data_IF_646375879170
#
_entry.id   IF_646375879170
#
_cell.length_a   1.000
_cell.length_b   1.000
_cell.length_c   1.000
_cell.angle_alpha   90.00
_cell.angle_beta   90.00
_cell.angle_gamma   90.00
#
_symmetry.space_group_name_H-M   'P 1'
#
loop_
_entity.id
_entity.type
_entity.pdbx_description
1 polymer ?
#
# COMPACT_ATOMS: atom_id res chain seq x y z
N UNK A 1 2.29 11.88 -26.57
CA UNK A 1 1.37 10.46 -26.63
C UNK A 1 1.16 9.39 -25.57
N UNK A 2 1.97 9.50 -24.12
CA UNK A 2 1.70 8.66 -22.97
C UNK A 2 0.41 9.92 -22.08
N UNK A 3 0.88 10.99 -22.11
CA UNK A 3 0.26 11.98 -21.71
C UNK A 3 -1.59 12.20 -22.12
N UNK A 4 -1.41 11.94 -23.63
CA UNK A 4 -2.71 12.34 -24.04
C UNK A 4 -3.53 10.57 -23.95
N UNK A 5 -2.50 9.46 -24.15
CA UNK A 5 -3.35 8.27 -23.71
C UNK A 5 -3.77 8.10 -21.97
N UNK A 6 -3.39 8.78 -21.31
CA UNK A 6 -3.28 8.24 -19.79
C UNK A 6 -4.68 9.20 -19.61
N UNK A 7 -5.47 10.67 -20.58
CA UNK A 7 -5.67 11.21 -20.38
C UNK A 7 -7.31 10.49 -20.71
N UNK A 8 -7.44 10.24 -22.54
CA UNK A 8 -7.96 8.99 -23.02
C UNK A 8 -8.76 7.97 -21.60
N UNK A 9 -7.98 7.26 -21.09
CA UNK A 9 -8.16 6.04 -20.28
C UNK A 9 -8.72 7.06 -18.99
N UNK A 10 -8.56 7.95 -18.42
CA UNK A 10 -8.91 8.77 -17.52
C UNK A 10 -10.41 9.11 -17.22
N UNK A 11 -10.45 9.53 -18.31
CA UNK A 11 -11.69 10.11 -18.50
C UNK A 11 -12.68 8.48 -19.30
N UNK A 12 -12.16 7.35 -19.38
CA UNK A 12 -13.39 6.51 -19.57
C UNK A 12 -13.31 5.71 -18.16
N UNK A 13 -12.43 5.87 -17.38
CA UNK A 13 -12.29 5.41 -16.08
C UNK A 13 -13.51 6.51 -15.17
N UNK A 14 -13.88 7.43 -15.13
CA UNK A 14 -14.31 8.72 -14.54
C UNK A 14 -15.49 8.20 -14.67
N UNK A 15 -16.48 7.25 -15.35
CA UNK A 15 -17.64 7.22 -15.89
C UNK A 15 -17.94 5.84 -15.27
N UNK A 16 -16.93 4.69 -15.23
CA UNK A 16 -16.93 3.05 -14.87
C UNK A 16 -16.31 3.03 -13.06
N UNK A 17 -16.27 4.20 -12.38
CA UNK A 17 -15.43 4.33 -11.37
C UNK A 17 -13.69 4.09 -11.08
N UNK A 18 -13.62 3.73 -10.06
CA UNK A 18 -11.98 3.56 -10.08
C UNK A 18 -11.09 4.75 -9.67
N UNK A 19 -9.70 4.16 -9.16
CA UNK A 19 -8.68 5.07 -9.18
C UNK A 19 -7.42 5.16 -9.87
N UNK A 20 -8.23 5.27 -11.30
CA UNK A 20 -6.63 5.59 -12.47
C UNK A 20 -5.93 6.28 -12.34
N UNK A 21 -6.26 7.11 -11.79
CA UNK A 21 -4.64 8.37 -11.00
C UNK A 21 -3.83 7.63 -10.65
N UNK A 22 -3.86 6.98 -9.95
CA UNK A 22 -3.03 5.73 -9.41
C UNK A 22 -2.04 5.11 -9.72
N UNK A 23 -0.49 5.86 -9.56
CA UNK A 23 0.57 4.31 -10.06
C UNK A 23 0.32 3.44 -9.61
N UNK A 24 0.64 2.34 -10.70
CA UNK A 24 0.51 1.06 -9.96
C UNK A 24 1.73 0.02 -10.15
N UNK A 25 3.09 0.59 -9.70
CA UNK A 25 3.94 0.24 -10.21
C UNK A 25 5.08 -0.02 -8.50
N UNK A 26 6.16 -0.89 -8.38
CA UNK A 26 7.01 -0.97 -7.10
C UNK A 26 8.05 -0.36 -6.71
N UNK A 27 7.95 0.71 -7.79
CA UNK A 27 8.75 1.92 -7.60
C UNK A 27 8.38 2.50 -6.76
N UNK A 28 9.27 3.20 -5.64
CA UNK A 28 9.54 3.84 -4.51
C UNK A 28 8.47 4.93 -4.34
N UNK A 29 9.20 5.64 -5.69
CA UNK A 29 7.53 7.04 -5.91
C UNK A 29 6.45 6.36 -6.37
N UNK A 30 6.26 5.57 -6.54
CA UNK A 30 4.80 5.20 -6.95
C UNK A 30 4.45 4.88 -5.41
N UNK A 31 4.78 4.06 -5.29
CA UNK A 31 4.64 3.42 -3.74
C UNK A 31 3.99 4.76 -2.63
N UNK A 32 4.95 5.46 -2.85
CA UNK A 32 4.75 6.85 -1.75
C UNK A 32 3.66 7.64 -2.32
N UNK A 33 3.37 7.75 -3.91
CA UNK A 33 2.04 8.21 -4.13
C UNK A 33 0.73 7.75 -3.81
N UNK A 34 1.00 6.41 -3.99
CA UNK A 34 -0.23 5.52 -3.55
C UNK A 34 -0.32 5.81 -2.11
N UNK A 35 0.57 5.57 -1.29
CA UNK A 35 0.06 5.75 0.51
C UNK A 35 0.02 6.58 0.77
N UNK A 36 0.36 8.10 -0.09
CA UNK A 36 -0.16 9.48 -0.15
C UNK A 36 -1.57 9.67 0.34
N UNK A 37 -1.99 9.55 -0.87
CA UNK A 37 -3.24 9.37 -1.56
C UNK A 37 -3.99 8.38 -0.34
N UNK A 38 -3.69 7.08 0.03
CA UNK A 38 -4.65 6.37 0.93
C UNK A 38 -4.78 6.93 2.30
N UNK A 39 -3.22 7.74 3.08
CA UNK A 39 -3.32 8.37 4.31
C UNK A 39 -4.59 9.19 4.46
N UNK A 40 -5.07 10.34 3.26
CA UNK A 40 -6.00 10.58 3.46
C UNK A 40 -7.23 10.74 2.89
N UNK A 41 -7.28 9.12 2.43
CA UNK A 41 -8.62 8.42 1.65
C UNK A 41 -9.24 7.51 2.56
N UNK A 42 -8.79 7.39 4.04
CA UNK A 42 -9.32 6.35 4.98
C UNK A 42 -9.92 6.94 6.06
N UNK A 43 -10.51 6.40 6.52
CA UNK A 43 -11.36 7.30 8.25
C UNK A 43 -10.44 7.95 9.11
N UNK A 44 -10.72 9.00 9.26
CA UNK A 44 -9.69 9.64 9.99
C UNK A 44 -10.72 9.66 11.45
N UNK A 45 -10.01 8.93 12.46
CA UNK A 45 -10.13 8.13 13.46
C UNK A 45 -9.41 8.41 14.51
N UNK A 46 -9.97 8.71 15.89
CA UNK A 46 -8.88 8.08 16.86
C UNK A 46 -9.55 6.65 17.57
N UNK A 47 -9.85 5.53 17.10
CA UNK A 47 -10.27 4.59 17.30
C UNK A 47 -9.18 3.76 16.88
N UNK A 48 -8.81 2.88 17.76
CA UNK A 48 -7.25 2.11 17.02
C UNK A 48 -8.34 0.63 16.55
N UNK A 49 -9.31 0.64 16.68
CA UNK A 49 -9.74 -0.70 16.41
C UNK A 49 -9.93 -0.43 14.63
N UNK A 50 -10.30 0.48 14.39
CA UNK A 50 -10.88 1.43 12.86
C UNK A 50 -9.32 1.69 12.20
N UNK A 51 -8.52 2.22 13.33
CA UNK A 51 -7.59 3.25 12.44
C UNK A 51 -6.44 2.32 12.53
N UNK A 52 -5.87 1.49 13.31
CA UNK A 52 -4.81 0.30 13.08
C UNK A 52 -5.19 -0.73 12.00
N UNK A 53 -5.99 -1.12 11.44
CA UNK A 53 -6.13 -1.83 10.30
C UNK A 53 -6.32 -1.03 8.85
N UNK A 54 -6.95 0.11 9.60
CA UNK A 54 -6.95 0.74 8.11
C UNK A 54 -5.78 1.25 7.41
N UNK A 55 -4.89 1.42 8.12
CA UNK A 55 -2.98 1.91 8.14
C UNK A 55 -2.47 0.28 7.69
N UNK A 56 -2.35 -0.43 8.46
CA UNK A 56 -2.20 -1.85 7.38
C UNK A 56 -2.38 -2.36 6.66
N UNK A 57 -3.53 -1.60 6.21
CA UNK A 57 -4.44 -2.21 4.53
C UNK A 57 -3.87 -1.50 3.53
N UNK A 58 -3.16 0.10 3.97
CA UNK A 58 -2.47 0.83 3.46
C UNK A 58 -0.93 0.35 3.19
N UNK A 59 -0.18 -0.32 4.24
CA UNK A 59 1.05 -0.80 4.38
C UNK A 59 0.95 -2.39 3.32
N UNK A 60 -0.42 -2.90 3.24
CA UNK A 60 -0.85 -4.11 2.17
C UNK A 60 -0.41 -4.03 0.68
N UNK A 61 -1.28 -2.45 0.37
CA UNK A 61 -1.56 -2.01 -0.78
C UNK A 61 0.05 -1.69 -1.59
N UNK A 62 1.05 -0.75 -0.93
CA UNK A 62 2.15 -0.99 -0.98
C UNK A 62 3.60 -1.21 -0.77
N UNK A 63 2.81 -3.11 -0.26
CA UNK A 63 3.75 -3.92 -0.58
C UNK A 63 4.34 -4.75 -1.58
N UNK A 64 5.86 -5.22 -2.02
CA UNK A 64 6.29 -5.62 -2.94
C UNK A 64 5.54 -6.73 -2.67
N UNK A 65 5.52 -7.53 -3.65
CA UNK A 65 5.06 -9.00 -3.55
C UNK A 65 6.45 -9.94 -3.34
N UNK A 66 6.01 -10.67 -2.22
CA UNK A 66 7.34 -11.90 -1.67
C UNK A 66 7.42 -12.58 -2.46
N UNK A 67 8.80 -12.73 -3.22
CA UNK A 67 9.75 -13.74 -4.05
C UNK A 67 9.28 -13.15 -5.47
N UNK A 68 9.14 -11.85 -5.85
CA UNK A 68 9.24 -11.36 -6.91
C UNK A 68 10.45 -11.24 -7.83
N UNK A 69 9.97 -12.14 -9.08
CA UNK A 69 11.36 -11.56 -9.38
C UNK A 69 11.10 -11.53 -11.12
N UNK A 70 11.49 -10.36 -11.85
CA UNK A 70 11.67 -10.92 -13.53
C UNK A 70 13.09 -11.51 -13.92
N UNK A 71 12.98 -12.03 -15.33
CA UNK A 71 14.08 -12.31 -16.29
C UNK A 71 15.66 -11.54 -15.91
N UNK A 72 15.19 -10.11 -16.35
CA UNK A 72 16.06 -8.96 -15.98
C UNK A 72 16.35 -8.34 -14.49
N UNK A 73 15.77 -9.25 -13.92
CA UNK A 73 15.84 -8.31 -12.70
C UNK A 73 15.67 -9.63 -11.52
N UNK A 74 16.35 -10.91 -11.46
CA UNK A 74 16.05 -12.04 -10.75
C UNK A 74 16.28 -11.13 -9.24
N UNK A 75 17.08 -10.35 -8.99
CA UNK A 75 17.28 -9.73 -7.19
C UNK A 75 16.24 -8.82 -6.60
N UNK A 76 14.89 -8.91 -7.26
CA UNK A 76 13.65 -7.72 -7.03
C UNK A 76 13.84 -7.88 -5.03
N UNK A 77 14.31 -6.56 -4.34
CA UNK A 77 13.68 -6.71 -3.14
C UNK A 77 12.12 -6.46 -3.09
N UNK A 78 11.83 -7.79 -2.12
CA UNK A 78 10.09 -7.42 -1.17
C UNK A 78 10.35 -7.17 -0.36
N UNK A 79 8.76 -7.16 0.05
CA UNK A 79 8.30 -6.60 1.22
C UNK A 79 8.29 -8.27 2.43
N UNK A 80 8.97 -8.29 3.25
CA UNK A 80 8.59 -9.41 4.23
C UNK A 80 8.52 -9.10 5.56
N UNK A 81 8.64 -8.03 5.82
CA UNK A 81 7.08 -7.79 7.22
C UNK A 81 7.13 -6.18 7.03
N UNK A 82 5.98 -6.10 8.00
CA UNK A 82 5.28 -4.62 7.95
C UNK A 82 5.01 -4.18 9.66
N UNK A 83 4.85 -2.72 9.29
CA UNK A 83 4.97 -3.10 10.95
C UNK A 83 3.81 -1.39 11.15
N UNK A 84 2.95 -1.66 12.11
CA UNK A 84 2.50 0.19 12.70
C UNK A 84 2.14 0.03 14.03
N UNK A 85 2.47 1.67 14.13
CA UNK A 85 2.64 1.86 15.65
C UNK A 85 2.10 2.84 15.82
N UNK A 86 1.18 2.24 16.81
CA UNK A 86 -0.11 3.33 17.46
C UNK A 86 0.52 4.30 18.58
N UNK A 87 1.08 5.33 18.25
CA UNK A 87 1.58 6.01 19.23
C UNK A 87 1.04 6.41 20.42
N UNK A 88 -0.32 7.04 20.39
CA UNK A 88 -1.35 7.50 21.59
C UNK A 88 -1.07 6.37 22.67
N UNK A 89 -1.36 4.86 22.22
CA UNK A 89 -1.79 3.83 22.92
C UNK A 89 -0.57 3.24 23.30
N UNK A 90 0.33 3.30 22.54
CA UNK A 90 1.60 2.93 22.79
C UNK A 90 1.82 0.93 22.42
N UNK A 91 0.84 1.06 21.15
CA UNK A 91 0.75 -0.49 20.49
C UNK A 91 1.74 -0.43 19.29
N UNK A 92 2.52 -1.65 19.11
CA UNK A 92 3.05 -1.89 18.33
C UNK A 92 2.77 -3.15 17.21
N UNK A 93 2.38 -2.98 16.23
CA UNK A 93 1.96 -4.24 15.66
C UNK A 93 3.43 -4.45 14.61
N UNK A 94 3.28 -5.76 14.14
CA UNK A 94 3.79 -6.68 13.64
C UNK A 94 3.26 -7.61 12.32
N UNK A 95 3.48 -7.42 11.25
CA UNK A 95 3.05 -8.32 10.16
C UNK A 95 4.01 -9.18 9.44
N UNK A 96 4.29 -10.41 9.38
CA UNK A 96 5.38 -11.50 8.52
C UNK A 96 4.80 -11.32 7.12
N UNK A 97 5.29 -11.41 6.52
CA UNK A 97 4.97 -12.16 5.35
C UNK A 97 4.92 -14.05 4.76
N UNK A 98 5.77 -14.31 5.85
CA UNK A 98 6.12 -15.75 5.90
C UNK A 98 5.56 -16.15 6.94
N UNK A 99 5.11 -17.39 6.82
CA UNK A 99 3.88 -17.98 7.61
C UNK A 99 4.70 -18.65 8.37
N UNK A 100 4.76 -18.89 10.25
CA UNK A 100 3.26 -18.36 10.34
C UNK A 100 2.93 -16.84 9.92
N UNK A 101 2.03 -15.93 9.72
CA UNK A 101 1.74 -14.80 9.52
C UNK A 101 1.48 -14.41 11.34
N UNK A 102 2.38 -14.07 12.13
CA UNK A 102 2.25 -13.76 13.32
C UNK A 102 1.64 -12.40 13.03
N UNK A 103 0.79 -11.58 14.16
CA UNK A 103 0.47 -10.59 14.44
C UNK A 103 1.28 -10.33 15.99
N UNK A 104 1.80 -10.00 16.19
CA UNK A 104 2.75 -9.45 17.42
C UNK A 104 2.32 -8.47 17.78
N UNK A 105 1.47 -7.97 19.51
CA UNK A 105 1.87 -6.83 20.06
C UNK A 105 2.44 -6.88 21.45
N UNK A 106 2.93 -5.51 20.73
CA UNK A 106 4.23 -5.14 21.66
C UNK A 106 4.23 -4.32 22.83
#
# INVERSE_FOLDING_TARGET
>A
PRYDLQLAVNDYWKEVGGLQMLPGTNRSSDRFVRASFYVHAIPQTADPKIAVPSVLSIMRNVSVPFGISTPDKPHISSTRWRSVSDQKDRVYSFESTLPPNLFGLI
#
